data_IF_929194323453
#
_entry.id   IF_929194323453
#
_cell.length_a   1.000
_cell.length_b   1.000
_cell.length_c   1.000
_cell.angle_alpha   90.00
_cell.angle_beta   90.00
_cell.angle_gamma   90.00
#
_symmetry.space_group_name_H-M   'P 1'
#
loop_
_entity.id
_entity.type
_entity.pdbx_description
1 polymer ?
#
# COMPACT_ATOMS: atom_id res chain seq x y z
N UNK A 1 41.29 19.22 -33.46
CA UNK A 1 41.04 18.07 -32.96
C UNK A 1 39.49 17.98 -32.48
N UNK A 2 39.00 17.77 -33.86
CA UNK A 2 37.26 17.67 -33.61
C UNK A 2 36.92 16.67 -32.86
N UNK A 3 37.71 15.15 -33.36
CA UNK A 3 37.29 14.14 -32.91
C UNK A 3 36.51 13.90 -31.61
N UNK A 4 37.56 14.10 -30.43
CA UNK A 4 37.36 13.84 -29.31
C UNK A 4 36.37 14.92 -28.79
N UNK A 5 35.93 16.11 -29.13
CA UNK A 5 34.14 16.66 -29.32
C UNK A 5 33.24 16.25 -28.97
N UNK A 6 33.26 15.15 -30.33
CA UNK A 6 32.13 14.46 -30.54
C UNK A 6 32.24 13.26 -29.84
N UNK A 7 33.21 12.64 -29.88
CA UNK A 7 32.89 11.76 -28.58
C UNK A 7 32.31 11.88 -27.52
N UNK A 8 33.38 12.98 -26.87
CA UNK A 8 32.50 13.36 -25.36
C UNK A 8 30.70 14.12 -25.20
N UNK A 9 30.36 14.43 -26.40
CA UNK A 9 28.97 14.80 -26.43
C UNK A 9 27.90 13.65 -26.81
N UNK A 10 28.29 12.32 -27.65
CA UNK A 10 27.61 11.27 -27.93
C UNK A 10 28.01 10.18 -26.34
N UNK A 11 28.98 10.37 -25.33
CA UNK A 11 29.24 9.82 -24.17
C UNK A 11 28.06 10.43 -23.04
N UNK A 12 27.68 11.83 -23.07
CA UNK A 12 27.21 12.61 -22.70
C UNK A 12 25.51 12.49 -22.82
N UNK A 13 24.92 12.38 -24.14
CA UNK A 13 24.15 12.31 -24.95
C UNK A 13 23.20 10.72 -24.11
N UNK A 14 24.44 9.51 -24.65
CA UNK A 14 24.22 8.15 -24.24
C UNK A 14 23.71 8.23 -22.88
N UNK A 15 24.71 8.79 -21.69
CA UNK A 15 24.38 8.88 -20.64
C UNK A 15 22.58 9.38 -19.93
N UNK A 16 22.35 10.68 -20.63
CA UNK A 16 21.14 11.25 -20.04
C UNK A 16 20.06 10.30 -21.09
N UNK A 17 20.15 9.31 -21.70
CA UNK A 17 19.06 8.67 -22.34
C UNK A 17 18.92 7.51 -21.44
N UNK A 18 20.25 7.30 -21.04
CA UNK A 18 20.21 5.64 -19.44
C UNK A 18 19.52 6.44 -18.43
N UNK A 19 19.96 7.32 -18.11
CA UNK A 19 19.19 7.95 -17.04
C UNK A 19 17.62 8.17 -17.12
N UNK A 20 17.44 8.88 -18.57
CA UNK A 20 15.41 9.11 -18.37
C UNK A 20 14.73 7.75 -18.63
N UNK A 21 15.43 6.99 -19.21
CA UNK A 21 14.91 5.29 -19.63
C UNK A 21 14.49 4.84 -17.45
N UNK A 22 15.79 5.03 -17.11
CA UNK A 22 15.83 4.44 -15.68
C UNK A 22 14.59 4.83 -14.78
N UNK A 23 14.65 6.43 -15.28
CA UNK A 23 13.59 7.63 -14.49
C UNK A 23 12.01 7.20 -14.84
N UNK A 24 11.47 6.46 -16.25
CA UNK A 24 10.68 5.94 -16.93
C UNK A 24 10.52 4.85 -15.96
N UNK A 25 11.16 3.65 -16.33
CA UNK A 25 10.84 2.39 -15.71
C UNK A 25 10.77 2.14 -14.09
N UNK A 26 11.88 2.86 -13.42
CA UNK A 26 11.20 3.46 -11.66
C UNK A 26 9.69 3.96 -11.86
N UNK A 27 9.06 4.91 -12.30
CA UNK A 27 8.03 5.71 -12.20
C UNK A 27 6.69 4.55 -12.76
N UNK A 28 6.96 3.88 -13.88
CA UNK A 28 6.19 2.73 -14.09
C UNK A 28 6.36 1.42 -12.99
N UNK A 29 7.20 1.35 -12.83
CA UNK A 29 7.54 0.07 -11.80
C UNK A 29 6.87 0.54 -10.26
N UNK A 30 6.76 2.17 -10.00
CA UNK A 30 6.01 2.43 -8.47
C UNK A 30 4.53 2.60 -9.04
N UNK A 31 4.37 2.91 -10.22
CA UNK A 31 3.04 3.18 -10.94
C UNK A 31 2.04 1.75 -10.51
N UNK A 32 2.99 0.81 -10.92
CA UNK A 32 2.54 -1.04 -11.05
C UNK A 32 2.15 -1.09 -9.65
N UNK A 33 3.11 -1.41 -8.62
CA UNK A 33 3.02 -1.22 -7.09
C UNK A 33 2.11 -0.52 -6.72
N UNK A 34 1.84 1.20 -6.61
CA UNK A 34 1.06 1.56 -6.58
C UNK A 34 -0.28 1.19 -6.68
N UNK A 35 -0.73 0.71 -8.23
CA UNK A 35 -2.13 0.26 -8.79
C UNK A 35 -2.22 -1.49 -7.89
N UNK A 36 -1.36 -2.44 -8.11
CA UNK A 36 -1.73 -3.38 -7.62
C UNK A 36 -2.00 -3.57 -5.83
N UNK A 37 -1.06 -2.59 -5.10
CA UNK A 37 -1.04 -2.55 -3.45
C UNK A 37 -1.86 -2.03 -3.36
N UNK A 38 -2.67 -0.83 -3.81
CA UNK A 38 -4.15 -0.37 -3.82
C UNK A 38 -4.91 -1.06 -4.37
N UNK A 39 -5.12 -1.79 -5.26
CA UNK A 39 -6.28 -2.86 -5.18
C UNK A 39 -6.04 -3.85 -4.42
N UNK A 40 -5.23 -4.60 -4.06
CA UNK A 40 -5.36 -5.70 -2.77
C UNK A 40 -5.59 -4.86 -1.46
N UNK A 41 -5.49 -3.51 -1.52
CA UNK A 41 -5.87 -2.85 -0.07
C UNK A 41 -7.55 -2.44 -0.52
N UNK A 42 -7.85 -2.80 -1.54
CA UNK A 42 -9.38 -2.01 -1.93
C UNK A 42 -10.42 -2.84 -1.48
N UNK A 43 -10.07 -4.33 -1.17
CA UNK A 43 -11.25 -5.73 -0.86
C UNK A 43 -10.77 -5.33 0.74
N UNK A 44 -11.75 -3.95 0.98
CA UNK A 44 -11.96 -3.84 2.43
C UNK A 44 -11.09 -4.18 3.62
N UNK A 45 -10.49 -3.36 4.00
CA UNK A 45 -9.91 -2.95 5.00
C UNK A 45 -10.65 -2.58 6.14
N UNK A 46 -11.58 -1.96 5.98
CA UNK A 46 -12.57 -1.19 6.61
C UNK A 46 -13.05 -2.19 7.84
N UNK A 47 -13.46 -3.26 7.89
CA UNK A 47 -13.99 -4.27 8.71
C UNK A 47 -13.81 -6.07 9.13
N UNK A 48 -13.00 -6.02 10.16
CA UNK A 48 -12.79 -7.83 9.72
C UNK A 48 -13.76 -8.66 11.32
N UNK A 49 -14.37 -9.51 11.13
CA UNK A 49 -14.92 -10.46 12.40
C UNK A 49 -13.24 -10.84 13.01
N UNK A 50 -13.33 -10.77 14.56
CA UNK A 50 -12.56 -11.07 15.83
C UNK A 50 -13.48 -11.77 16.73
N UNK A 51 -13.20 -12.95 17.42
CA UNK A 51 -13.67 -13.84 18.05
C UNK A 51 -13.85 -13.41 19.53
N UNK A 52 -14.21 -12.63 20.20
CA UNK A 52 -14.36 -12.07 21.41
C UNK A 52 -15.23 -13.10 22.67
N UNK A 53 -14.75 -12.95 23.62
CA UNK A 53 -15.35 -12.90 25.32
C UNK A 53 -15.10 -12.29 26.42
N UNK A 54 -15.46 -12.41 27.35
CA UNK A 54 -15.84 -11.79 28.45
C UNK A 54 -15.84 -12.48 29.50
N UNK A 55 -14.51 -13.00 30.10
CA UNK A 55 -14.46 -12.97 31.74
C UNK A 55 -14.94 -15.03 31.54
N UNK A 56 -14.33 -15.09 30.38
CA UNK A 56 -14.62 -16.96 29.99
C UNK A 56 -16.25 -17.09 29.30
N UNK A 57 -17.35 -16.00 29.15
CA UNK A 57 -18.22 -16.20 28.14
C UNK A 57 -17.58 -16.03 26.97
N UNK A 58 -18.18 -16.90 26.24
CA UNK A 58 -17.94 -16.52 24.85
C UNK A 58 -19.08 -15.94 23.79
N UNK A 59 -18.69 -14.51 23.55
CA UNK A 59 -19.72 -13.83 23.09
C UNK A 59 -20.18 -13.66 21.61
N UNK A 60 -18.80 -14.61 20.82
CA UNK A 60 -19.26 -14.44 19.44
C UNK A 60 -18.14 -14.20 18.39
N UNK A 61 -18.62 -13.36 17.18
CA UNK A 61 -17.47 -12.65 16.02
C UNK A 61 -18.22 -11.44 16.64
N UNK A 62 -16.94 -10.38 17.21
CA UNK A 62 -17.00 -9.11 17.06
C UNK A 62 -16.72 -7.83 15.60
N UNK A 63 -17.44 -7.19 15.27
CA UNK A 63 -16.99 -6.39 14.19
C UNK A 63 -15.65 -5.73 14.37
N UNK A 64 -14.95 -5.98 14.20
CA UNK A 64 -13.56 -4.76 14.17
C UNK A 64 -13.64 -4.02 13.05
N UNK A 65 -13.42 -2.61 13.14
CA UNK A 65 -13.56 -1.25 12.40
C UNK A 65 -12.84 -0.85 12.08
N UNK A 66 -11.44 -0.36 11.60
CA UNK A 66 -10.11 0.13 11.90
C UNK A 66 -9.82 1.44 11.90
N UNK A 67 -11.62 2.15 11.01
CA UNK A 67 -11.90 3.40 10.90
C UNK A 67 -13.05 4.06 11.85
N UNK A 68 -13.29 2.98 12.88
CA UNK A 68 -13.89 3.89 14.10
C UNK A 68 -13.11 3.66 15.75
N UNK A 69 -12.98 4.42 16.30
CA UNK A 69 -12.56 4.26 17.16
C UNK A 69 -13.16 4.25 18.63
N UNK A 70 -14.31 3.71 18.70
CA UNK A 70 -15.01 3.03 19.70
C UNK A 70 -15.86 1.81 19.33
N UNK A 71 -15.62 0.49 20.08
CA UNK A 71 -15.76 -0.46 20.11
C UNK A 71 -17.47 -0.30 20.83
N UNK A 72 -18.15 -0.87 19.74
CA UNK A 72 -19.88 -1.17 20.40
C UNK A 72 -20.47 -2.13 20.98
N UNK A 73 -20.83 -2.50 22.32
CA UNK A 73 -21.51 -3.61 22.52
C UNK A 73 -22.46 -3.70 22.73
N UNK A 74 -23.34 -4.49 22.44
CA UNK A 74 -25.51 -4.48 22.51
C UNK A 74 -25.12 -4.55 24.10
N UNK A 75 -26.10 -4.11 25.02
CA UNK A 75 -26.46 -4.24 26.35
C UNK A 75 -26.77 -5.36 27.36
N UNK A 76 -27.37 -6.58 26.30
CA UNK A 76 -27.18 -7.42 26.31
C UNK A 76 -25.56 -8.28 27.09
N UNK A 77 -24.48 -7.95 26.67
CA UNK A 77 -23.63 -8.23 27.08
C UNK A 77 -23.08 -7.99 28.78
N UNK A 78 -23.92 -7.02 28.56
CA UNK A 78 -24.33 -6.70 29.93
C UNK A 78 -25.22 -6.93 31.05
N UNK A 79 -26.28 -7.48 30.35
CA UNK A 79 -27.13 -8.08 31.23
C UNK A 79 -27.24 -9.88 31.41
N UNK A 80 -27.35 -9.91 32.88
CA UNK A 80 -27.11 -11.03 33.59
C UNK A 80 -27.76 -11.61 33.73
#
# INVERSE_FOLDING_TARGET
>A
MPSFVKFLKDILAKKRRISDCKIVVLTQATSDIFKYGVQEMMTDFGSFMVPCSKGGMDLGQALCDLGVSINLMPPSIFKK
#
